data_IF_490699799543
#
_entry.id   IF_490699799543
#
_cell.length_a   1.000
_cell.length_b   1.000
_cell.length_c   1.000
_cell.angle_alpha   90.00
_cell.angle_beta   90.00
_cell.angle_gamma   90.00
#
_symmetry.space_group_name_H-M   'P 1'
#
loop_
_entity.id
_entity.type
_entity.pdbx_description
1 polymer ?
#
# COMPACT_ATOMS: atom_id res chain seq x y z
N UNK A 1 -2.56 -36.22 54.36
CA UNK A 1 -2.28 -34.48 54.91
C UNK A 1 -0.22 -34.68 54.46
N UNK A 2 -0.04 -34.76 52.92
CA UNK A 2 0.49 -33.01 52.82
C UNK A 2 1.18 -33.50 51.02
N UNK A 3 0.68 -33.02 50.18
CA UNK A 3 0.45 -32.53 48.46
C UNK A 3 1.79 -31.93 48.52
N UNK A 4 3.02 -31.69 48.46
CA UNK A 4 3.92 -31.35 47.39
C UNK A 4 3.73 -30.48 46.22
N UNK A 5 2.98 -29.19 45.51
CA UNK A 5 2.68 -29.21 44.91
C UNK A 5 4.00 -28.55 43.85
N UNK A 6 4.62 -28.73 42.62
CA UNK A 6 5.30 -28.51 42.01
C UNK A 6 5.06 -26.84 41.05
N UNK A 7 5.83 -25.66 41.44
CA UNK A 7 5.50 -24.57 40.66
C UNK A 7 5.91 -24.82 39.19
N UNK A 8 4.72 -24.29 38.23
CA UNK A 8 5.37 -24.47 37.10
C UNK A 8 6.18 -23.22 36.47
N UNK A 9 7.02 -23.26 35.92
CA UNK A 9 7.98 -22.37 34.96
C UNK A 9 6.93 -21.90 33.99
N UNK A 10 6.32 -20.64 33.79
CA UNK A 10 5.90 -20.04 33.08
C UNK A 10 6.77 -19.37 31.91
N UNK A 11 7.76 -19.75 30.59
CA UNK A 11 7.88 -19.36 29.59
C UNK A 11 7.15 -18.56 29.31
N UNK A 12 7.89 -17.01 29.48
CA UNK A 12 7.14 -16.17 28.56
C UNK A 12 7.54 -16.06 26.97
N UNK A 13 6.60 -16.49 26.22
CA UNK A 13 7.15 -16.63 24.86
C UNK A 13 7.57 -14.74 24.40
N UNK A 14 8.91 -14.71 24.21
CA UNK A 14 9.06 -13.61 23.30
C UNK A 14 8.35 -12.94 21.92
N UNK A 15 8.48 -11.84 22.05
CA UNK A 15 7.42 -11.54 20.86
C UNK A 15 8.29 -12.09 19.78
N UNK A 16 7.77 -12.64 18.42
CA UNK A 16 8.30 -12.68 16.95
C UNK A 16 8.79 -11.88 16.72
N UNK A 17 10.26 -11.32 16.51
CA UNK A 17 10.54 -10.28 15.41
C UNK A 17 10.04 -10.66 13.93
N UNK A 18 8.83 -10.02 13.77
CA UNK A 18 8.93 -9.98 11.89
C UNK A 18 9.23 -8.86 12.00
N UNK A 19 10.27 -9.03 12.16
CA UNK A 19 11.29 -7.74 11.16
C UNK A 19 11.50 -8.78 9.74
N UNK A 20 10.20 -8.87 8.90
CA UNK A 20 10.52 -9.38 7.50
C UNK A 20 11.06 -7.97 6.84
N UNK A 21 12.01 -7.91 5.80
CA UNK A 21 12.88 -7.40 5.99
C UNK A 21 12.32 -6.06 5.39
N UNK A 22 11.68 -5.13 5.59
CA UNK A 22 10.98 -4.29 4.89
C UNK A 22 11.33 -3.16 4.44
N UNK A 23 12.74 -2.93 4.57
CA UNK A 23 13.92 -1.86 4.10
C UNK A 23 14.10 -2.89 2.47
N UNK A 24 13.44 -4.05 2.39
CA UNK A 24 14.00 -4.78 1.06
C UNK A 24 13.22 -5.18 0.10
N UNK A 25 12.02 -4.42 0.86
CA UNK A 25 10.25 -4.30 -0.08
C UNK A 25 10.49 -2.82 -1.25
N UNK A 26 11.64 -1.76 -0.38
CA UNK A 26 11.36 -0.34 -1.13
C UNK A 26 13.24 -0.24 -1.40
N UNK A 27 13.13 0.80 -2.92
CA UNK A 27 14.43 1.32 -2.99
C UNK A 27 15.23 2.56 -2.44
N UNK A 28 16.64 3.05 -2.77
CA UNK A 28 16.91 3.49 -1.51
C UNK A 28 16.07 4.91 -1.66
N UNK A 29 15.60 5.49 -2.97
CA UNK A 29 14.82 6.85 -3.41
C UNK A 29 13.69 6.60 -2.36
N UNK A 30 13.19 5.76 -2.66
CA UNK A 30 11.32 5.19 -2.17
C UNK A 30 12.08 5.51 -0.34
N UNK A 31 12.94 5.26 0.41
CA UNK A 31 13.32 4.65 1.27
C UNK A 31 13.53 6.55 2.25
N UNK A 32 14.36 7.23 1.11
CA UNK A 32 14.36 8.78 1.58
C UNK A 32 13.28 9.32 1.28
N UNK A 33 12.44 9.08 0.70
CA UNK A 33 11.07 9.87 0.17
C UNK A 33 10.36 10.33 1.61
N UNK A 34 10.28 8.45 2.16
CA UNK A 34 9.30 8.26 3.46
C UNK A 34 10.28 8.84 4.61
N UNK A 35 10.98 8.75 4.56
CA UNK A 35 12.36 9.68 5.57
C UNK A 35 11.99 10.72 5.86
N UNK A 36 12.20 11.57 4.64
CA UNK A 36 11.26 12.83 4.43
C UNK A 36 9.69 13.31 5.07
N UNK A 37 9.20 12.62 4.36
CA UNK A 37 7.65 12.65 5.05
C UNK A 37 7.78 12.42 6.80
N UNK A 38 8.12 11.40 6.83
CA UNK A 38 8.57 10.61 8.84
C UNK A 38 8.86 12.22 9.22
N UNK A 39 10.01 13.10 8.68
CA UNK A 39 10.36 13.95 9.30
C UNK A 39 9.46 15.05 9.30
N UNK A 40 8.56 15.18 8.38
CA UNK A 40 7.76 16.57 7.98
C UNK A 40 6.05 16.66 9.24
N UNK A 41 6.78 14.97 9.87
CA UNK A 41 5.13 14.44 10.36
C UNK A 41 5.64 14.52 11.97
N UNK A 42 6.73 13.77 12.56
CA UNK A 42 7.56 14.34 13.33
C UNK A 42 7.92 15.65 14.03
N UNK A 43 7.07 16.56 14.45
CA UNK A 43 7.46 17.74 14.43
C UNK A 43 8.24 17.91 15.64
N UNK A 44 8.09 17.35 16.81
CA UNK A 44 8.91 17.17 17.87
C UNK A 44 10.62 16.62 17.98
N UNK A 45 10.72 15.46 17.39
CA UNK A 45 11.55 14.71 16.86
C UNK A 45 12.22 13.56 17.50
N UNK A 46 11.09 13.19 18.19
CA UNK A 46 11.17 12.35 19.29
C UNK A 46 11.40 10.87 18.37
N UNK A 47 11.49 10.50 17.32
CA UNK A 47 11.18 9.40 16.61
C UNK A 47 9.89 8.85 16.16
N UNK A 48 8.82 9.13 16.77
CA UNK A 48 7.59 8.72 16.79
C UNK A 48 6.80 9.52 16.62
N UNK A 49 5.68 9.02 15.49
CA UNK A 49 4.62 9.93 15.44
C UNK A 49 3.40 9.63 16.18
N UNK A 50 2.97 10.58 16.92
CA UNK A 50 2.31 10.89 18.12
C UNK A 50 0.85 11.69 17.44
N UNK A 51 -0.34 11.64 18.46
CA UNK A 51 -1.39 11.99 17.67
C UNK A 51 -1.43 14.26 17.66
N UNK A 52 -0.51 14.36 18.66
CA UNK A 52 -0.41 15.74 18.55
C UNK A 52 0.96 15.85 17.39
N UNK A 53 1.55 15.35 16.90
CA UNK A 53 2.59 15.69 15.34
C UNK A 53 1.44 15.37 14.44
N UNK A 54 0.60 14.55 14.38
CA UNK A 54 -0.53 14.74 13.37
C UNK A 54 -1.67 15.80 13.36
N UNK A 55 -1.98 16.10 14.33
CA UNK A 55 -2.90 17.13 15.00
C UNK A 55 -2.01 18.48 13.78
N UNK A 56 -0.70 18.75 14.33
CA UNK A 56 -0.51 19.79 13.91
C UNK A 56 0.31 20.14 12.86
N UNK A 57 0.56 18.42 12.18
CA UNK A 57 1.12 18.23 10.76
C UNK A 57 -0.70 18.85 9.61
N UNK A 58 -1.30 18.10 10.23
CA UNK A 58 -2.89 18.17 9.28
C UNK A 58 -2.94 19.76 9.65
N UNK A 59 -3.08 20.37 10.35
CA UNK A 59 -3.67 22.04 10.55
C UNK A 59 -2.52 22.95 9.72
N UNK A 60 -1.33 22.51 9.71
CA UNK A 60 -0.31 23.16 9.06
C UNK A 60 -0.94 23.28 7.17
N UNK A 61 -1.49 21.83 7.15
CA UNK A 61 -2.13 21.83 5.33
C UNK A 61 -3.48 22.42 5.62
N UNK A 62 -3.96 23.36 6.98
CA UNK A 62 -5.37 24.19 6.77
C UNK A 62 -6.29 23.24 7.12
N UNK A 63 -5.95 21.85 7.73
CA UNK A 63 -7.24 20.95 7.76
C UNK A 63 -7.01 20.80 9.41
N UNK A 64 -8.51 20.97 9.92
CA UNK A 64 -8.60 20.62 11.07
C UNK A 64 -9.12 19.49 11.75
N UNK A 65 -8.42 18.61 11.82
CA UNK A 65 -9.15 16.96 12.18
C UNK A 65 -9.50 16.88 13.21
N UNK A 66 -10.50 16.12 13.63
CA UNK A 66 -11.18 15.84 15.06
C UNK A 66 -10.32 14.81 15.39
N UNK A 67 -10.52 14.94 16.86
CA UNK A 67 -9.76 14.24 18.12
C UNK A 67 -10.13 12.05 17.23
N UNK A 68 -11.19 11.88 17.05
CA UNK A 68 -11.52 11.04 17.06
C UNK A 68 -11.34 10.56 15.63
N UNK A 69 -10.80 11.16 14.47
CA UNK A 69 -10.07 10.97 13.25
C UNK A 69 -8.95 10.93 13.64
N UNK A 70 -8.31 11.48 14.41
CA UNK A 70 -6.48 11.47 14.66
C UNK A 70 -6.71 10.29 15.34
N UNK A 71 -7.43 9.35 16.55
CA UNK A 71 -7.41 7.96 17.17
C UNK A 71 -7.74 7.43 15.80
N UNK A 72 -8.31 7.23 15.61
CA UNK A 72 -8.46 6.35 14.38
C UNK A 72 -7.58 6.19 13.47
N UNK A 73 -6.71 7.47 12.87
CA UNK A 73 -5.48 7.13 12.38
C UNK A 73 -4.43 6.34 12.97
N UNK A 74 -4.30 7.06 14.57
CA UNK A 74 -3.70 6.19 15.23
C UNK A 74 -3.78 4.94 15.89
N UNK A 75 -4.70 4.67 15.94
CA UNK A 75 -5.28 2.68 15.61
C UNK A 75 -5.52 2.16 14.47
N UNK A 76 -4.70 2.33 13.86
CA UNK A 76 -4.37 1.58 12.60
C UNK A 76 -2.98 1.08 12.58
N UNK A 77 -1.85 1.64 12.91
CA UNK A 77 -0.52 1.17 13.89
C UNK A 77 -0.93 -0.01 14.87
N UNK A 78 -0.52 -0.76 14.90
CA UNK A 78 -0.63 -2.08 15.49
C UNK A 78 0.18 -1.85 17.11
N UNK A 79 0.96 -0.76 16.97
CA UNK A 79 1.96 -0.21 18.10
C UNK A 79 2.59 1.01 17.85
N UNK A 80 3.76 1.74 18.70
CA UNK A 80 4.02 3.33 18.10
C UNK A 80 4.77 3.18 17.11
N UNK A 81 4.28 4.27 16.12
CA UNK A 81 4.61 4.47 15.02
C UNK A 81 6.21 5.15 14.89
N UNK A 82 7.12 4.43 15.08
CA UNK A 82 8.37 5.08 14.50
C UNK A 82 8.46 4.69 12.99
N UNK A 83 9.81 5.31 12.22
CA UNK A 83 10.18 5.43 11.55
C UNK A 83 10.01 4.09 10.58
N UNK A 84 10.12 2.88 11.01
CA UNK A 84 10.46 1.19 10.94
C UNK A 84 9.18 0.86 11.04
N UNK A 85 8.12 1.19 11.55
CA UNK A 85 6.62 0.75 11.78
C UNK A 85 6.16 1.53 10.70
N UNK A 86 6.07 2.88 10.46
CA UNK A 86 5.90 3.61 9.49
C UNK A 86 6.00 2.95 7.85
N UNK A 87 7.42 2.51 7.30
CA UNK A 87 7.66 2.04 6.09
C UNK A 87 6.63 0.78 6.52
N UNK A 88 6.54 -0.30 7.81
CA UNK A 88 5.99 -1.68 7.24
C UNK A 88 4.82 -1.42 7.08
N UNK A 89 3.75 -0.30 7.71
CA UNK A 89 2.06 0.22 7.27
C UNK A 89 2.10 0.42 6.26
N UNK A 90 3.33 1.53 5.16
CA UNK A 90 3.34 1.56 3.94
C UNK A 90 3.58 0.71 3.31
N UNK A 91 4.57 -0.24 3.66
CA UNK A 91 5.32 -1.54 3.10
C UNK A 91 4.14 -2.63 2.89
N UNK A 92 3.16 -2.94 3.57
CA UNK A 92 1.47 -3.78 3.93
C UNK A 92 0.93 -2.99 2.93
N UNK A 93 0.48 -1.96 2.97
CA UNK A 93 -0.60 -1.43 2.14
C UNK A 93 -0.14 -1.34 0.43
N UNK A 94 1.56 -1.69 0.45
CA UNK A 94 2.30 -1.53 -1.00
C UNK A 94 2.41 -2.94 -1.24
N UNK A 95 2.46 -4.14 -0.48
CA UNK A 95 2.77 -5.37 -0.49
C UNK A 95 2.22 -6.04 -1.27
N UNK A 96 0.73 -5.92 -1.92
CA UNK A 96 -0.29 -6.35 -2.41
C UNK A 96 0.27 -6.68 -3.99
N UNK A 97 0.97 -5.69 -4.55
CA UNK A 97 1.33 -5.40 -5.92
C UNK A 97 2.81 -5.83 -6.17
N UNK A 98 2.93 -6.54 -7.31
CA UNK A 98 4.20 -6.80 -8.14
C UNK A 98 5.23 -5.14 -8.55
N UNK A 99 6.26 -5.47 -8.24
CA UNK A 99 7.07 -4.59 -9.32
C UNK A 99 6.61 -3.91 -10.69
N UNK A 100 6.33 -2.87 -11.05
CA UNK A 100 5.76 -2.08 -12.32
C UNK A 100 6.26 -2.91 -13.47
N UNK A 101 7.15 -3.24 -13.37
CA UNK A 101 7.93 -3.74 -14.51
C UNK A 101 7.19 -5.55 -14.66
N UNK A 102 6.90 -5.84 -13.67
CA UNK A 102 6.63 -7.42 -13.37
C UNK A 102 5.18 -7.47 -13.52
N UNK A 103 4.37 -6.18 -13.59
CA UNK A 103 2.87 -6.46 -14.09
C UNK A 103 3.04 -5.84 -15.48
N UNK A 104 3.63 -5.39 -16.07
CA UNK A 104 3.93 -4.59 -17.42
C UNK A 104 3.82 -6.22 -17.94
N UNK A 105 4.90 -6.74 -17.84
CA UNK A 105 5.57 -7.95 -18.49
C UNK A 105 4.27 -8.98 -18.54
N UNK A 106 3.44 -9.18 -17.05
CA UNK A 106 2.30 -9.99 -17.26
C UNK A 106 1.22 -9.59 -18.26
N UNK A 107 1.13 -8.44 -18.72
CA UNK A 107 0.23 -7.70 -19.57
C UNK A 107 0.69 -7.90 -20.89
N UNK A 108 2.03 -7.63 -21.07
CA UNK A 108 2.62 -7.59 -22.15
C UNK A 108 2.62 -9.32 -23.00
N UNK A 109 2.68 -10.16 -22.48
CA UNK A 109 1.66 -11.49 -23.03
C UNK A 109 0.38 -11.83 -23.54
N UNK A 110 -0.05 -10.77 -23.58
CA UNK A 110 -1.52 -10.74 -24.20
C UNK A 110 -1.07 -9.36 -25.11
N UNK A 111 -0.33 -8.96 -25.94
CA UNK A 111 0.01 -7.85 -26.47
C UNK A 111 1.40 -8.41 -27.29
N UNK A 112 0.70 -9.05 -28.12
CA UNK A 112 2.11 -10.12 -28.99
C UNK A 112 2.74 -9.07 -30.10
N UNK A 113 2.05 -7.44 -30.59
CA UNK A 113 2.66 -6.64 -31.49
C UNK A 113 3.58 -5.48 -30.09
N UNK A 114 3.08 -5.83 -28.80
CA UNK A 114 4.15 -4.86 -28.35
C UNK A 114 3.57 -3.30 -28.07
N UNK A 115 2.77 -3.09 -28.29
CA UNK A 115 2.24 -1.83 -28.56
C UNK A 115 2.17 -0.92 -27.32
N UNK A 116 2.00 -1.64 -25.95
CA UNK A 116 1.24 -1.15 -24.73
C UNK A 116 -0.25 -1.04 -24.65
N UNK A 117 -0.68 -1.47 -25.76
CA UNK A 117 -2.37 -1.37 -25.30
C UNK A 117 -3.06 -3.20 -25.54
N UNK A 118 -3.90 -3.25 -25.26
CA UNK A 118 -4.95 -4.16 -25.21
C UNK A 118 -6.58 -4.47 -25.29
N UNK A 119 -7.08 -4.83 -26.45
CA UNK A 119 -8.72 -4.62 -26.47
C UNK A 119 -9.42 -4.70 -25.37
N UNK A 120 -9.89 -4.11 -24.75
CA UNK A 120 -11.08 -3.71 -23.58
C UNK A 120 -11.81 -5.43 -23.70
N UNK A 121 -12.69 -6.08 -24.53
CA UNK A 121 -13.22 -6.43 -25.03
C UNK A 121 -12.64 -8.15 -24.79
N UNK A 122 -11.48 -8.22 -25.44
CA UNK A 122 -10.29 -9.20 -25.00
C UNK A 122 -9.81 -9.69 -23.94
N UNK A 123 -9.42 -7.85 -22.76
CA UNK A 123 -9.62 -8.05 -21.86
C UNK A 123 -10.29 -8.71 -20.21
N UNK A 124 -11.59 -8.46 -20.69
CA UNK A 124 -12.69 -8.77 -20.41
C UNK A 124 -13.02 -10.36 -20.41
N UNK A 125 -12.69 -10.81 -21.45
CA UNK A 125 -12.77 -12.03 -21.66
C UNK A 125 -11.28 -12.56 -21.23
N UNK A 126 -10.23 -12.24 -21.03
CA UNK A 126 -9.12 -13.07 -19.85
C UNK A 126 -9.66 -12.69 -18.56
N UNK A 127 -10.17 -11.88 -18.12
CA UNK A 127 -10.54 -11.49 -16.70
C UNK A 127 -11.86 -12.07 -16.10
N UNK A 128 -12.56 -12.76 -16.88
CA UNK A 128 -14.06 -13.53 -16.64
C UNK A 128 -14.02 -15.24 -17.05
N UNK A 129 -12.98 -15.32 -17.49
CA UNK A 129 -12.46 -17.06 -18.06
C UNK A 129 -11.36 -17.38 -17.82
N UNK A 130 -10.42 -16.72 -17.71
CA UNK A 130 -9.11 -17.47 -16.87
C UNK A 130 -8.51 -16.81 -15.26
N UNK A 131 -8.14 -18.05 -14.44
CA UNK A 131 -7.81 -18.23 -13.46
C UNK A 131 -8.85 -17.53 -12.23
N UNK A 132 -8.97 -16.81 -11.27
CA UNK A 132 -10.08 -16.29 -10.13
C UNK A 132 -10.69 -15.36 -11.42
N UNK A 133 -11.88 -15.79 -11.57
CA UNK A 133 -13.07 -15.16 -12.39
C UNK A 133 -13.45 -14.13 -11.64
N UNK A 134 -12.87 -12.95 -12.55
CA UNK A 134 -14.25 -11.69 -11.75
C UNK A 134 -15.46 -12.00 -12.70
N UNK A 135 -16.67 -11.19 -12.24
CA UNK A 135 -17.71 -11.08 -12.04
C UNK A 135 -17.66 -9.61 -13.63
N UNK A 136 -18.72 -9.68 -14.14
CA UNK A 136 -19.07 -8.22 -15.12
C UNK A 136 -19.07 -7.09 -14.03
N UNK A 137 -19.58 -7.09 -13.25
CA UNK A 137 -19.58 -6.05 -12.04
C UNK A 137 -18.06 -5.82 -11.44
N UNK A 138 -17.50 -6.27 -11.31
CA UNK A 138 -16.17 -6.25 -11.11
C UNK A 138 -15.12 -6.02 -12.03
N UNK A 139 -15.09 -6.34 -13.19
CA UNK A 139 -14.59 -5.61 -14.43
C UNK A 139 -15.23 -4.52 -15.16
N UNK A 140 -16.51 -4.12 -14.87
CA UNK A 140 -16.91 -2.63 -15.04
C UNK A 140 -16.41 -1.61 -13.99
N UNK A 141 -16.22 -1.93 -12.61
CA UNK A 141 -15.26 -1.33 -11.56
C UNK A 141 -14.04 -0.77 -12.06
N UNK A 142 -13.39 -1.66 -12.76
CA UNK A 142 -11.78 -1.75 -12.54
C UNK A 142 -11.63 -0.90 -14.18
N UNK A 143 -12.66 -1.08 -15.28
CA UNK A 143 -12.98 0.06 -16.72
C UNK A 143 -13.16 1.03 -16.63
N UNK A 144 -13.85 1.82 -15.26
CA UNK A 144 -14.36 2.99 -14.83
C UNK A 144 -13.29 3.94 -14.90
N UNK A 145 -11.90 3.44 -14.45
CA UNK A 145 -11.50 4.47 -13.59
C UNK A 145 -9.92 3.95 -14.87
N UNK A 146 -9.63 2.98 -15.59
CA UNK A 146 -8.83 2.16 -16.12
C UNK A 146 -8.48 3.94 -17.82
N UNK A 147 -7.13 3.30 -17.89
CA UNK A 147 -7.14 4.63 -18.97
C UNK A 147 -7.20 4.15 -20.19
N UNK A 148 -8.59 3.83 -21.23
CA UNK A 148 -9.33 2.81 -22.07
C UNK A 148 -9.48 4.51 -23.10
N UNK A 149 -9.23 4.17 -24.44
CA UNK A 149 -9.67 5.27 -25.24
C UNK A 149 -10.73 5.18 -26.12
N UNK A 150 -11.36 6.00 -26.53
CA UNK A 150 -12.97 5.64 -27.12
C UNK A 150 -13.39 4.54 -28.29
N UNK A 151 -12.22 4.03 -28.17
CA UNK A 151 -11.77 2.64 -29.56
C UNK A 151 -11.80 1.67 -28.48
N UNK A 152 -11.98 1.67 -27.28
CA UNK A 152 -11.72 0.29 -26.80
C UNK A 152 -10.46 0.13 -26.12
N UNK A 153 -9.47 0.98 -26.67
CA UNK A 153 -7.89 0.54 -26.15
C UNK A 153 -7.38 0.60 -25.05
N UNK A 154 -7.02 -0.24 -24.47
CA UNK A 154 -6.74 -0.49 -23.16
C UNK A 154 -4.93 -0.24 -22.83
N UNK A 155 -5.13 1.35 -21.84
CA UNK A 155 -3.12 1.15 -21.71
C UNK A 155 -2.87 0.83 -20.72
N UNK A 156 -2.15 -0.67 -20.42
CA UNK A 156 -1.90 -0.81 -19.54
C UNK A 156 -0.47 -0.42 -19.00
N UNK A 157 0.14 -0.01 -19.68
CA UNK A 157 1.43 0.68 -19.21
C UNK A 157 0.89 1.92 -18.37
N UNK A 158 0.36 2.69 -18.91
CA UNK A 158 -0.59 3.61 -17.76
C UNK A 158 -1.25 3.20 -16.47
N UNK A 159 -1.96 2.45 -17.00
CA UNK A 159 -2.70 1.89 -15.43
C UNK A 159 -1.61 1.18 -14.68
N UNK A 160 -0.61 0.44 -15.11
CA UNK A 160 0.37 -0.02 -14.18
C UNK A 160 1.27 1.12 -13.09
N UNK A 161 1.45 2.08 -14.14
CA UNK A 161 1.59 3.52 -13.31
C UNK A 161 0.99 3.87 -12.42
N UNK A 162 -0.21 4.00 -12.84
CA UNK A 162 -1.79 4.53 -12.08
C UNK A 162 -1.54 3.66 -10.77
N UNK A 163 -1.67 2.45 -10.82
CA UNK A 163 -1.59 1.38 -10.08
C UNK A 163 -0.44 1.39 -8.80
N UNK A 164 0.31 1.60 -9.31
CA UNK A 164 1.96 2.08 -8.24
C UNK A 164 2.04 2.93 -7.92
N UNK A 165 1.70 4.24 -8.41
CA UNK A 165 1.82 5.77 -7.98
C UNK A 165 0.99 6.42 -7.67
N UNK A 166 -0.30 6.25 -7.80
CA UNK A 166 -1.46 7.17 -8.30
C UNK A 166 -1.49 7.57 -9.98
N UNK A 167 -2.83 8.21 -9.76
CA UNK A 167 -3.16 9.67 -11.14
C UNK A 167 -2.31 10.49 -10.71
N UNK A 168 -2.02 11.18 -11.68
CA UNK A 168 -1.20 12.22 -11.74
C UNK A 168 -2.43 13.32 -12.07
N UNK A 169 -2.63 14.22 -11.44
CA UNK A 169 -3.53 15.01 -11.45
C UNK A 169 -2.92 15.66 -12.85
N UNK A 170 -4.41 16.01 -13.71
CA UNK A 170 -3.61 16.54 -15.01
C UNK A 170 -3.14 18.17 -14.92
N UNK A 171 -3.16 18.67 -13.99
CA UNK A 171 -2.65 19.99 -13.79
C UNK A 171 -1.42 20.98 -13.17
N UNK A 172 -0.48 20.36 -14.38
CA UNK A 172 0.82 21.29 -14.20
C UNK A 172 0.83 21.82 -16.12
#
# INVERSE_FOLDING_TARGET
MSSKRAKGKTTKKRPQRATSNVFAMFDQSQIQEFKEAFNMIDQNRDGFIDKEDLHDMLASLGKNPTDEYLEAMMNEAPGPINFTMFLTMFGEKLNGTDPEDVIKNAFACFDEEGTGFIQEDYLRELLTTMGDRFTDEEVDELFREAPIDKKGNFNYVEFTRILKHGAKDKDD
#
